data_IF_389390800754
#
_entry.id   IF_389390800754
#
_cell.length_a   1.000
_cell.length_b   1.000
_cell.length_c   1.000
_cell.angle_alpha   90.00
_cell.angle_beta   90.00
_cell.angle_gamma   90.00
#
_symmetry.space_group_name_H-M   'P 1'
#
loop_
_entity.id
_entity.type
_entity.pdbx_description
1 polymer ?
#
# COMPACT_ATOMS: atom_id res chain seq x y z
N UNK A 1 28.59 -16.36 5.12
CA UNK A 1 27.99 -16.13 4.27
C UNK A 1 26.34 -16.25 4.77
N UNK A 2 25.63 -14.91 4.47
CA UNK A 2 23.87 -14.88 4.22
C UNK A 2 24.14 -14.42 3.23
N UNK A 3 23.74 -14.36 1.79
CA UNK A 3 23.50 -13.99 0.71
C UNK A 3 21.87 -14.49 1.09
N UNK A 4 20.93 -13.56 1.30
CA UNK A 4 19.09 -13.43 0.86
C UNK A 4 18.45 -11.75 0.70
N UNK A 5 18.72 -11.50 -0.52
CA UNK A 5 17.42 -10.86 -0.93
C UNK A 5 17.20 -9.15 -0.65
N UNK A 6 17.14 -8.39 -1.34
CA UNK A 6 16.86 -6.87 -1.14
C UNK A 6 15.24 -7.02 0.18
N UNK A 7 15.84 -6.74 1.12
CA UNK A 7 15.00 -7.50 1.99
C UNK A 7 13.86 -5.76 1.99
N UNK A 8 12.72 -6.41 1.60
CA UNK A 8 11.88 -5.07 1.26
C UNK A 8 11.07 -4.26 3.07
N UNK A 9 11.34 -3.11 2.96
CA UNK A 9 11.03 -2.24 4.03
C UNK A 9 10.05 -3.02 4.60
N UNK A 10 8.87 -2.69 4.31
CA UNK A 10 7.48 -2.74 4.72
C UNK A 10 7.38 -4.35 4.69
N UNK A 11 6.78 -5.35 5.83
CA UNK A 11 6.01 -6.84 5.84
C UNK A 11 5.08 -5.94 6.15
N UNK A 12 3.92 -6.69 4.89
CA UNK A 12 2.30 -7.06 4.98
C UNK A 12 1.80 -8.27 5.71
N UNK A 13 1.25 -8.53 6.93
CA UNK A 13 0.43 -9.40 7.69
C UNK A 13 -0.99 -9.12 7.15
N UNK A 14 -1.62 -10.17 6.39
CA UNK A 14 -3.02 -10.19 6.09
C UNK A 14 -3.43 -9.91 7.13
N UNK A 15 -5.08 -10.22 6.95
CA UNK A 15 -5.88 -10.03 8.15
C UNK A 15 -7.62 -9.89 7.74
N UNK A 16 -8.28 -10.21 8.32
CA UNK A 16 -9.47 -10.60 7.62
C UNK A 16 -10.17 -9.47 6.95
N UNK A 17 -9.83 -8.42 7.73
CA UNK A 17 -10.13 -6.54 7.42
C UNK A 17 -8.90 -5.79 6.78
N UNK A 18 -8.12 -6.16 6.23
CA UNK A 18 -7.02 -5.75 5.70
C UNK A 18 -5.58 -6.14 5.81
N UNK A 19 -4.76 -5.36 6.28
CA UNK A 19 -3.52 -5.93 6.86
C UNK A 19 -2.61 -4.92 7.91
N UNK A 20 -1.63 -6.07 8.98
CA UNK A 20 -1.02 -4.63 9.51
C UNK A 20 -0.01 -4.62 8.53
N UNK A 21 0.78 -3.56 8.93
CA UNK A 21 2.66 -3.29 8.11
C UNK A 21 3.31 -2.88 9.13
N UNK A 22 4.18 -3.72 8.99
CA UNK A 22 5.65 -3.43 9.49
C UNK A 22 6.55 -3.04 9.00
N UNK A 23 7.08 -1.42 9.03
CA UNK A 23 8.01 -0.32 8.56
C UNK A 23 8.93 -1.53 9.14
N UNK A 24 10.23 -2.34 8.95
CA UNK A 24 11.58 -2.71 9.16
C UNK A 24 12.44 -1.66 9.92
N UNK A 25 12.77 -0.35 9.04
CA UNK A 25 13.68 0.17 9.13
C UNK A 25 13.19 1.35 10.23
N UNK A 26 11.87 1.72 10.77
CA UNK A 26 11.55 2.97 11.20
C UNK A 26 10.74 2.13 12.81
N UNK A 27 10.80 0.84 12.52
CA UNK A 27 9.96 0.32 13.98
C UNK A 27 8.63 0.83 13.97
N UNK A 28 7.84 1.03 12.95
CA UNK A 28 6.27 1.48 13.00
C UNK A 28 5.64 0.30 12.75
N UNK A 29 4.33 0.46 12.92
CA UNK A 29 3.48 -0.50 13.08
C UNK A 29 1.98 0.52 12.59
N UNK A 30 1.31 0.20 11.25
CA UNK A 30 0.50 0.70 11.26
C UNK A 30 -0.59 -0.44 10.45
N UNK A 31 -1.97 -0.36 10.61
CA UNK A 31 -3.05 -0.93 10.26
C UNK A 31 -3.66 -0.27 8.87
N UNK A 32 -4.01 -0.76 7.88
CA UNK A 32 -4.78 -0.40 6.46
C UNK A 32 -5.87 -1.67 6.22
N UNK A 33 -6.82 -1.05 5.39
CA UNK A 33 -8.14 -1.54 5.13
C UNK A 33 -7.41 -2.48 3.39
N UNK A 34 -8.11 -3.80 2.80
CA UNK A 34 -8.04 -4.06 1.70
C UNK A 34 -7.22 -3.35 0.69
N UNK A 35 -8.29 -2.14 0.56
CA UNK A 35 -7.89 -1.34 -0.37
C UNK A 35 -6.42 -0.41 -0.43
N UNK A 36 -5.91 -0.11 1.10
CA UNK A 36 -4.90 0.20 1.28
C UNK A 36 -3.52 -1.25 0.91
N UNK A 37 -4.13 -2.34 1.47
CA UNK A 37 -3.18 -3.40 0.64
C UNK A 37 -2.86 -3.36 -0.65
N UNK A 38 -4.20 -3.25 -1.40
CA UNK A 38 -3.87 -3.40 -2.69
C UNK A 38 -2.97 -2.06 -3.34
N UNK A 39 -3.37 -1.37 -2.82
CA UNK A 39 -2.49 0.19 -3.13
C UNK A 39 -0.80 0.03 -2.83
N UNK A 40 -0.40 -0.65 -1.56
CA UNK A 40 0.98 -0.87 -1.17
C UNK A 40 1.84 -1.40 -1.84
N UNK A 41 0.90 -3.30 -2.70
CA UNK A 41 1.27 -3.84 -3.43
C UNK A 41 1.95 -3.43 -4.99
N UNK A 42 0.76 -2.24 -5.43
CA UNK A 42 1.38 -1.97 -5.85
C UNK A 42 2.18 -0.92 -6.68
N UNK A 43 2.16 -0.02 -5.03
CA UNK A 43 3.54 1.01 -4.87
C UNK A 43 4.61 0.22 -4.84
N UNK A 44 4.81 -1.14 -4.26
CA UNK A 44 6.10 -1.87 -4.31
C UNK A 44 6.35 -2.56 -5.36
N UNK A 45 5.73 -2.63 -6.95
CA UNK A 45 5.76 -2.74 -8.23
C UNK A 45 6.37 -1.77 -8.97
N UNK A 46 6.30 -0.51 -8.38
CA UNK A 46 7.04 0.98 -8.92
C UNK A 46 5.86 1.29 -9.85
N UNK A 47 4.66 1.16 -9.48
CA UNK A 47 3.31 1.74 -10.15
C UNK A 47 3.38 3.07 -10.15
N UNK A 48 2.80 3.82 -10.84
CA UNK A 48 2.49 5.18 -11.21
C UNK A 48 1.18 4.94 -10.25
N UNK A 49 0.74 6.86 -10.02
CA UNK A 49 -0.77 6.70 -9.40
C UNK A 49 -1.68 6.30 -10.35
N UNK A 50 -1.45 6.68 -11.64
CA UNK A 50 -2.37 6.63 -12.39
C UNK A 50 -2.79 5.09 -12.71
N UNK A 51 -1.55 4.60 -13.12
CA UNK A 51 -1.75 2.83 -13.27
C UNK A 51 -2.75 1.77 -11.75
N UNK A 52 -2.03 2.60 -10.66
CA UNK A 52 -2.59 2.29 -9.42
C UNK A 52 -4.39 2.48 -9.31
N UNK A 53 -4.74 4.26 -9.81
CA UNK A 53 -5.77 4.50 -9.63
C UNK A 53 -7.06 3.59 -10.38
N UNK A 54 -6.46 3.44 -11.55
CA UNK A 54 -7.06 2.20 -12.74
C UNK A 54 -7.58 0.91 -12.00
N UNK A 55 -6.32 0.40 -11.43
CA UNK A 55 -6.17 -0.95 -10.82
C UNK A 55 -6.67 -1.11 -9.69
N UNK A 56 -7.40 0.20 -8.94
CA UNK A 56 -8.08 0.25 -7.83
C UNK A 56 -9.24 0.00 -8.11
N UNK A 57 -10.14 1.13 -9.77
CA UNK A 57 -11.23 1.42 -9.89
C UNK A 57 -11.50 -0.04 -10.68
N UNK A 58 -10.72 -1.25 -11.39
CA UNK A 58 -11.41 -2.18 -12.04
C UNK A 58 -11.22 -3.17 -10.74
N UNK A 59 -10.62 -3.41 -10.18
CA UNK A 59 -10.61 -4.23 -8.41
C UNK A 59 -11.92 -4.38 -7.74
N UNK A 60 -12.72 -3.19 -7.48
CA UNK A 60 -13.20 -3.03 -6.44
C UNK A 60 -14.76 -2.13 -7.37
N UNK A 61 -14.67 -2.10 -8.57
CA UNK A 61 -15.56 -1.76 -9.48
C UNK A 61 -16.48 -0.72 -8.99
N UNK A 62 -14.96 0.75 -8.27
CA UNK A 62 -15.83 1.96 -8.12
C UNK A 62 -15.27 3.06 -9.43
N UNK A 63 -16.08 4.01 -9.40
CA UNK A 63 -15.89 5.08 -10.14
C UNK A 63 -14.11 5.83 -9.97
N UNK A 64 -13.42 6.09 -11.24
CA UNK A 64 -12.19 6.46 -11.01
C UNK A 64 -11.97 7.68 -10.23
N UNK A 65 -12.84 8.63 -9.97
CA UNK A 65 -13.19 9.49 -9.35
C UNK A 65 -13.15 9.47 -7.84
N UNK A 66 -13.70 8.58 -7.25
CA UNK A 66 -13.75 7.76 -6.10
C UNK A 66 -12.28 6.90 -5.70
N UNK A 67 -11.56 6.40 -6.74
CA UNK A 67 -10.32 5.41 -6.85
C UNK A 67 -9.35 6.09 -6.66
N UNK A 68 -9.19 7.47 -7.52
CA UNK A 68 -8.42 8.75 -7.23
C UNK A 68 -7.94 9.35 -6.22
N UNK A 69 -9.43 9.62 -5.37
CA UNK A 69 -9.36 10.28 -3.98
C UNK A 69 -8.59 9.74 -2.92
N UNK A 70 -8.91 7.72 -3.00
CA UNK A 70 -8.64 6.98 -2.19
C UNK A 70 -7.42 7.01 -2.24
N UNK A 71 -6.54 6.96 -2.97
CA UNK A 71 -5.27 6.50 -3.36
C UNK A 71 -4.79 7.85 -2.99
N UNK A 72 -4.99 8.63 -3.61
CA UNK A 72 -4.55 10.12 -3.11
C UNK A 72 -4.63 10.20 -1.41
N UNK A 73 -5.80 9.95 -0.98
CA UNK A 73 -5.74 10.04 0.58
C UNK A 73 -4.92 9.22 1.14
N UNK A 74 -4.91 8.02 0.34
CA UNK A 74 -3.91 6.81 1.42
C UNK A 74 -2.37 7.03 1.80
N UNK A 75 -1.89 7.78 0.15
CA UNK A 75 -0.46 8.20 -0.15
C UNK A 75 0.07 9.49 0.23
N UNK A 76 -1.03 10.17 0.73
CA UNK A 76 -0.62 11.57 1.85
C UNK A 76 -0.73 10.90 3.06
N UNK A 77 -1.71 9.85 3.73
CA UNK A 77 -1.48 9.32 5.10
C UNK A 77 -0.16 8.61 5.35
N UNK A 78 0.54 7.95 4.25
CA UNK A 78 1.75 7.20 4.14
C UNK A 78 2.86 8.46 4.48
N UNK A 79 2.78 9.21 3.58
CA UNK A 79 3.54 10.64 4.12
C UNK A 79 3.53 11.34 5.28
N UNK A 80 2.50 11.21 5.65
CA UNK A 80 2.32 12.11 7.14
C UNK A 80 2.76 11.19 8.04
N UNK A 81 2.51 9.58 8.08
CA UNK A 81 3.15 9.12 8.88
C UNK A 81 4.75 8.66 8.81
N UNK A 82 5.47 9.02 7.90
CA UNK A 82 6.66 8.79 7.58
C UNK A 82 6.97 7.91 6.70
N UNK A 83 6.55 7.14 5.87
CA UNK A 83 6.51 5.96 5.68
C UNK A 83 6.97 6.06 3.75
#
# INVERSE_FOLDING_TARGET
MFNKGSKTRLKIIKQDNGAIVFDKDQGIYFQTNDVGVKILELLSKNKNEEEIVSAISAAYSIETDVAKQDVKDFIQSLKKGGI
#
